data_IF_389815806772
#
_entry.id   IF_389815806772
#
_cell.length_a   1.000
_cell.length_b   1.000
_cell.length_c   1.000
_cell.angle_alpha   90.00
_cell.angle_beta   90.00
_cell.angle_gamma   90.00
#
_symmetry.space_group_name_H-M   'P 1'
#
loop_
_entity.id
_entity.type
_entity.pdbx_description
1 polymer ?
#
# COMPACT_ATOMS: atom_id res chain seq x y z
N UNK A 1 13.29 21.81 -33.73
CA UNK A 1 13.34 21.28 -34.59
C UNK A 1 13.59 19.91 -34.76
N UNK A 2 12.89 18.70 -35.13
CA UNK A 2 13.93 17.60 -35.22
C UNK A 2 14.51 17.88 -36.55
N UNK A 3 15.61 17.49 -36.47
CA UNK A 3 16.57 17.44 -37.84
C UNK A 3 16.20 16.98 -38.77
N UNK A 4 14.56 16.47 -39.23
CA UNK A 4 14.28 15.83 -39.89
C UNK A 4 13.15 17.33 -41.57
N UNK A 5 12.96 18.07 -40.76
CA UNK A 5 12.33 19.29 -41.49
C UNK A 5 11.36 19.66 -40.97
N UNK A 6 10.59 20.38 -41.99
CA UNK A 6 8.84 20.65 -41.22
C UNK A 6 7.91 19.48 -41.66
N UNK A 7 7.00 19.12 -41.30
CA UNK A 7 5.92 18.37 -41.31
C UNK A 7 4.14 19.15 -41.27
N UNK A 8 3.58 19.20 -42.54
CA UNK A 8 2.43 19.39 -42.95
C UNK A 8 1.34 18.57 -42.18
N UNK A 9 0.32 18.51 -41.66
CA UNK A 9 -0.61 17.83 -41.27
C UNK A 9 -2.06 18.61 -40.48
N UNK A 10 -2.77 18.09 -40.79
CA UNK A 10 -4.27 18.73 -40.45
C UNK A 10 -4.45 18.55 -39.07
N UNK A 11 -4.06 17.12 -38.18
CA UNK A 11 -4.21 17.02 -37.03
C UNK A 11 -2.30 16.07 -36.49
N UNK A 12 -2.32 16.71 -35.27
CA UNK A 12 -1.12 16.41 -34.50
C UNK A 12 -1.92 15.49 -32.74
N UNK A 13 -1.47 14.70 -32.73
CA UNK A 13 -1.82 13.39 -31.51
C UNK A 13 -0.76 13.66 -30.72
N UNK A 14 -0.85 13.94 -29.07
CA UNK A 14 0.67 13.38 -29.09
C UNK A 14 1.10 11.85 -28.10
N UNK A 15 1.33 11.17 -28.46
CA UNK A 15 1.30 10.36 -27.64
C UNK A 15 2.79 9.57 -26.75
N UNK A 16 2.33 10.83 -26.32
CA UNK A 16 3.93 10.76 -25.22
C UNK A 16 4.15 10.57 -23.78
N UNK A 17 3.47 9.54 -23.70
CA UNK A 17 2.94 8.97 -22.39
C UNK A 17 2.84 10.41 -20.99
N UNK A 18 3.56 10.01 -20.26
CA UNK A 18 3.05 10.82 -18.63
C UNK A 18 4.17 10.68 -18.01
N UNK A 19 4.26 11.87 -17.64
CA UNK A 19 5.86 12.40 -16.06
C UNK A 19 4.63 11.74 -14.73
N UNK A 20 5.38 11.54 -13.57
CA UNK A 20 5.43 11.09 -12.28
C UNK A 20 5.67 12.43 -11.56
N UNK A 21 4.87 13.25 -11.29
CA UNK A 21 5.09 14.69 -10.67
C UNK A 21 4.22 14.77 -9.38
N UNK A 22 4.51 14.58 -7.75
CA UNK A 22 3.21 14.30 -7.27
C UNK A 22 2.90 16.35 -6.83
N UNK A 23 3.44 16.90 -7.44
CA UNK A 23 3.17 18.51 -7.86
C UNK A 23 1.99 18.83 -8.38
N UNK A 24 1.60 18.35 -9.37
CA UNK A 24 0.67 18.27 -10.24
C UNK A 24 -0.74 17.52 -9.77
N UNK A 25 -0.82 16.80 -8.94
CA UNK A 25 -1.84 15.66 -8.09
C UNK A 25 -2.47 16.89 -7.11
N UNK A 26 -3.63 17.45 -7.17
CA UNK A 26 -4.06 18.90 -6.93
C UNK A 26 -4.00 18.06 -4.83
N UNK A 27 -4.50 16.87 -4.61
CA UNK A 27 -4.50 16.55 -3.10
C UNK A 27 -3.70 15.89 -2.84
N UNK A 28 -2.30 16.34 -3.46
CA UNK A 28 -1.02 15.48 -2.90
C UNK A 28 0.06 16.96 -3.10
N UNK A 29 0.05 17.90 -3.85
CA UNK A 29 0.80 19.04 -4.33
C UNK A 29 0.80 19.76 -2.55
N UNK A 30 0.13 19.89 -1.78
CA UNK A 30 0.17 20.44 -0.48
C UNK A 30 1.31 19.76 0.38
N UNK A 31 1.45 18.49 0.07
CA UNK A 31 2.18 17.08 1.15
C UNK A 31 3.55 16.23 -0.08
N UNK A 32 3.57 17.39 -1.06
CA UNK A 32 4.76 16.85 -2.16
C UNK A 32 5.98 16.88 -1.48
N UNK A 33 6.28 17.18 -0.55
CA UNK A 33 7.25 17.62 0.05
C UNK A 33 7.90 17.30 1.38
N UNK A 34 6.49 16.84 1.44
CA UNK A 34 6.58 15.15 3.09
C UNK A 34 6.93 14.06 2.64
N UNK A 35 6.87 13.49 0.82
CA UNK A 35 6.91 12.27 0.58
C UNK A 35 8.55 12.55 -0.02
N UNK A 36 8.71 11.08 0.65
CA UNK A 36 10.13 10.65 -0.41
C UNK A 36 10.17 9.90 -1.58
N UNK A 37 10.71 10.54 -2.24
CA UNK A 37 11.10 10.27 -3.96
C UNK A 37 12.48 9.51 -3.87
N UNK A 38 12.64 8.52 -4.98
CA UNK A 38 13.92 7.88 -5.51
C UNK A 38 15.17 9.13 -5.79
N UNK A 39 14.82 10.49 -5.77
CA UNK A 39 16.03 10.83 -5.82
C UNK A 39 16.65 11.58 -4.02
N UNK A 40 15.85 11.21 -3.11
CA UNK A 40 16.34 11.22 -1.84
C UNK A 40 16.78 9.86 -1.29
N UNK A 41 16.66 9.15 -1.67
CA UNK A 41 17.47 7.49 -1.62
C UNK A 41 18.78 7.26 -2.88
N UNK A 42 17.93 7.82 -3.40
CA UNK A 42 19.83 6.91 -4.37
C UNK A 42 20.34 8.68 -4.87
N UNK A 43 21.18 8.56 -4.40
CA UNK A 43 22.94 9.92 -4.91
C UNK A 43 23.50 9.55 -5.94
N UNK A 44 23.74 10.12 -6.92
CA UNK A 44 23.94 9.94 -8.28
C UNK A 44 24.93 10.02 -7.63
N UNK A 45 26.43 9.08 -7.71
CA UNK A 45 27.89 9.22 -7.93
C UNK A 45 28.28 9.74 -9.15
N UNK A 46 27.98 9.91 -10.00
CA UNK A 46 28.41 10.80 -11.25
C UNK A 46 27.18 11.55 -11.48
N UNK A 47 27.35 12.71 -12.03
CA UNK A 47 26.30 13.77 -13.02
C UNK A 47 26.40 13.09 -14.35
N UNK A 48 25.62 12.42 -14.28
CA UNK A 48 25.52 11.74 -16.34
C UNK A 48 24.46 12.73 -17.12
N UNK A 49 24.62 13.21 -17.98
CA UNK A 49 23.64 14.13 -19.00
C UNK A 49 22.66 13.78 -18.94
N UNK A 50 21.53 14.13 -17.98
CA UNK A 50 19.95 13.24 -18.41
C UNK A 50 19.07 13.76 -16.84
N UNK A 51 18.74 15.15 -16.96
CA UNK A 51 17.08 14.67 -15.89
C UNK A 51 16.85 13.35 -16.19
N UNK A 52 16.59 12.06 -15.37
CA UNK A 52 15.82 11.37 -15.14
C UNK A 52 14.55 11.71 -14.54
N UNK A 53 13.66 11.36 -15.39
CA UNK A 53 12.14 11.23 -15.03
C UNK A 53 12.11 10.16 -13.52
N UNK A 54 13.12 9.27 -13.66
CA UNK A 54 12.83 8.09 -12.46
C UNK A 54 12.64 8.62 -11.35
N UNK A 55 13.78 9.82 -11.07
CA UNK A 55 14.00 10.15 -10.28
C UNK A 55 12.82 10.62 -9.13
N UNK A 56 12.16 11.30 -10.00
CA UNK A 56 10.35 11.65 -9.39
C UNK A 56 9.33 10.69 -8.97
N UNK A 57 10.39 9.67 -9.06
CA UNK A 57 8.88 8.91 -8.83
C UNK A 57 9.22 8.60 -6.73
N UNK A 58 7.90 8.44 -6.40
CA UNK A 58 7.84 7.94 -5.23
C UNK A 58 8.46 7.23 -4.67
N UNK A 59 9.40 6.76 -3.49
CA UNK A 59 10.00 6.01 -2.68
C UNK A 59 8.78 5.20 -2.08
N UNK A 60 8.67 3.87 -2.11
CA UNK A 60 7.19 3.84 -1.47
C UNK A 60 7.49 2.53 -0.59
N UNK A 61 6.91 2.52 0.86
CA UNK A 61 6.93 1.32 1.57
C UNK A 61 6.14 -0.51 1.34
N UNK A 62 6.32 -1.12 1.17
CA UNK A 62 6.38 -2.71 1.04
C UNK A 62 5.03 -2.68 0.67
N UNK A 63 3.97 -1.83 1.46
CA UNK A 63 2.31 -2.31 1.27
C UNK A 63 2.23 -0.74 0.26
N UNK A 64 3.05 0.02 -0.52
CA UNK A 64 2.24 0.80 -1.49
C UNK A 64 2.33 2.05 -0.54
N UNK A 65 2.64 2.57 0.94
CA UNK A 65 2.74 3.69 1.28
C UNK A 65 3.61 4.38 1.23
N UNK A 66 3.23 5.81 1.25
CA UNK A 66 4.42 6.53 1.10
C UNK A 66 4.88 6.48 2.10
N UNK A 67 6.42 6.71 2.05
CA UNK A 67 7.53 7.23 3.19
C UNK A 67 7.61 8.35 3.40
N UNK A 68 7.78 8.98 4.62
CA UNK A 68 8.32 10.24 4.87
C UNK A 68 9.60 10.48 4.57
N UNK A 69 9.96 11.66 3.59
CA UNK A 69 11.16 12.10 3.47
C UNK A 69 12.20 12.52 4.54
N UNK A 70 11.35 13.08 5.69
CA UNK A 70 11.99 13.08 6.91
C UNK A 70 11.28 12.59 7.58
N UNK A 71 12.31 11.50 8.68
CA UNK A 71 11.47 10.76 9.52
C UNK A 71 10.69 11.37 10.35
N UNK A 72 9.22 11.56 10.88
CA UNK A 72 8.69 12.09 11.77
C UNK A 72 7.82 12.93 11.81
N UNK A 73 8.24 13.92 10.87
CA UNK A 73 7.33 15.24 9.75
C UNK A 73 6.20 14.66 9.31
N UNK A 74 5.86 14.12 9.15
CA UNK A 74 4.56 13.51 8.49
C UNK A 74 4.01 11.44 8.73
N UNK A 75 3.81 11.60 9.86
CA UNK A 75 3.83 10.03 10.41
C UNK A 75 2.26 9.57 9.26
N UNK A 76 1.80 9.77 9.56
CA UNK A 76 0.40 10.42 8.84
C UNK A 76 0.09 9.67 7.26
N UNK A 77 1.61 9.48 6.70
CA UNK A 77 1.55 9.20 5.50
C UNK A 77 1.95 7.68 5.15
N UNK A 78 2.01 7.01 6.23
CA UNK A 78 1.72 5.23 6.37
C UNK A 78 0.54 4.88 6.24
N UNK A 79 -0.40 5.79 6.85
CA UNK A 79 -1.71 5.17 5.78
C UNK A 79 -2.33 5.60 4.68
N UNK A 80 -1.56 6.21 3.43
CA UNK A 80 -1.73 6.60 2.16
C UNK A 80 -0.97 5.70 1.07
N UNK A 81 -1.61 4.79 0.19
CA UNK A 81 -1.26 4.23 -0.29
C UNK A 81 -0.96 4.48 -2.08
N UNK A 82 -0.22 4.51 -2.61
CA UNK A 82 -0.47 4.62 -3.72
C UNK A 82 -0.40 3.73 -4.93
N UNK A 83 -1.50 3.21 -5.55
CA UNK A 83 -1.76 1.83 -6.29
C UNK A 83 -1.70 2.64 -6.97
N UNK A 84 -0.61 3.05 -8.42
CA UNK A 84 -0.74 3.40 -9.82
C UNK A 84 0.61 3.42 -10.36
N UNK A 85 0.61 4.09 -11.88
CA UNK A 85 1.50 4.40 -12.61
C UNK A 85 3.06 4.95 -11.67
N UNK A 86 3.06 5.58 -10.72
CA UNK A 86 3.75 6.03 -9.64
C UNK A 86 4.58 5.54 -8.70
N UNK A 87 3.61 4.02 -8.67
CA UNK A 87 4.19 2.95 -8.23
C UNK A 87 5.49 2.39 -8.98
N UNK A 88 5.89 2.54 -9.96
CA UNK A 88 6.52 1.53 -10.95
C UNK A 88 7.91 1.44 -10.62
N UNK A 89 8.70 2.37 -10.67
CA UNK A 89 10.04 2.53 -9.73
C UNK A 89 9.97 1.62 -8.29
N UNK A 90 9.59 1.60 -7.82
CA UNK A 90 9.31 0.40 -6.29
C UNK A 90 9.52 -0.67 -6.62
N UNK A 91 7.69 -1.19 -7.48
CA UNK A 91 7.21 -2.15 -7.60
C UNK A 91 7.18 -2.81 -8.98
N UNK A 92 8.02 -1.89 -10.23
CA UNK A 92 7.38 -2.80 -11.37
C UNK A 92 6.05 -1.98 -11.71
N UNK A 93 5.47 -2.46 -13.01
CA UNK A 93 4.42 -1.93 -13.47
C UNK A 93 2.99 -2.50 -12.67
N UNK A 94 3.51 -3.23 -11.47
CA UNK A 94 2.20 -3.96 -10.63
C UNK A 94 1.18 -2.85 -9.70
N UNK A 95 1.64 -1.67 -9.74
CA UNK A 95 0.56 -0.89 -9.30
C UNK A 95 -0.33 -0.11 -10.57
N UNK A 96 0.05 -0.49 -11.81
CA UNK A 96 -0.85 0.06 -12.81
C UNK A 96 -1.22 -1.30 -14.20
N UNK A 97 -1.22 -2.30 -13.74
CA UNK A 97 -0.79 -3.11 -14.82
C UNK A 97 -2.18 -4.59 -14.41
N UNK A 98 -3.07 -4.49 -15.39
CA UNK A 98 -4.33 -4.90 -14.88
C UNK A 98 -3.71 -6.87 -14.54
N UNK A 99 -2.64 -7.22 -15.29
CA UNK A 99 -2.20 -8.91 -15.55
C UNK A 99 -1.67 -8.82 -13.88
N UNK A 100 -1.03 -7.59 -13.45
CA UNK A 100 -0.51 -7.55 -12.29
C UNK A 100 -1.04 -8.03 -11.03
N UNK A 101 -2.52 -7.19 -11.11
CA UNK A 101 -3.70 -7.07 -9.93
C UNK A 101 -3.71 -8.42 -8.99
N UNK A 102 -3.57 -9.37 -9.48
CA UNK A 102 -3.46 -10.66 -8.73
C UNK A 102 -2.70 -10.98 -8.03
N UNK A 103 -1.75 -10.35 -7.67
CA UNK A 103 -0.29 -10.59 -7.13
C UNK A 103 -0.34 -8.87 -5.86
N UNK A 104 -0.16 -8.26 -7.07
CA UNK A 104 -0.20 -6.48 -6.35
C UNK A 104 -1.52 -5.94 -5.41
N UNK A 105 -2.74 -6.67 -5.54
CA UNK A 105 -3.80 -6.05 -4.58
C UNK A 105 -3.88 -7.44 -3.38
N UNK A 106 -3.23 -8.56 -3.44
CA UNK A 106 -3.05 -9.05 -1.97
C UNK A 106 -2.40 -8.65 -1.03
N UNK A 107 -0.84 -8.15 -1.51
CA UNK A 107 0.11 -7.69 -1.25
C UNK A 107 -0.65 -6.05 -0.60
N UNK A 108 -1.81 -5.58 -1.22
CA UNK A 108 -1.86 -4.07 -0.66
C UNK A 108 -2.38 -4.34 0.65
N UNK A 109 -4.17 -5.01 0.34
CA UNK A 109 -5.00 -5.34 1.23
C UNK A 109 -3.90 -6.17 2.54
N UNK A 110 -3.29 -7.23 2.58
CA UNK A 110 -2.51 -7.77 3.55
C UNK A 110 -1.87 -7.16 4.42
N UNK A 111 -0.66 -5.60 3.73
CA UNK A 111 -0.48 -4.53 4.88
C UNK A 111 -1.58 -3.41 5.47
N UNK A 112 -2.46 -3.69 4.42
CA UNK A 112 -3.28 -2.46 5.24
C UNK A 112 -4.19 -3.44 6.09
N UNK A 113 -4.47 -4.40 6.28
CA UNK A 113 -5.05 -5.25 7.22
C UNK A 113 -4.37 -5.79 8.28
N UNK A 114 -2.92 -5.61 8.12
CA UNK A 114 -1.60 -5.70 9.19
C UNK A 114 -1.67 -4.62 10.33
N UNK A 115 -1.64 -3.00 9.54
CA UNK A 115 -1.81 -2.13 10.19
C UNK A 115 -2.52 -1.76 10.79
N UNK A 116 -4.04 -2.11 9.76
CA UNK A 116 -5.14 -2.00 11.39
C UNK A 116 -5.08 -2.51 12.38
N UNK A 117 -5.08 -3.85 12.25
CA UNK A 117 -4.80 -5.40 13.22
C UNK A 117 -3.64 -4.58 14.40
N UNK A 118 -2.15 -4.27 13.98
CA UNK A 118 -1.17 -3.46 14.24
C UNK A 118 -2.04 -2.27 15.80
N UNK A 119 -2.77 -1.30 15.03
CA UNK A 119 -2.60 0.00 15.89
C UNK A 119 -3.98 -0.44 16.49
N UNK A 120 -4.67 -1.52 16.52
CA UNK A 120 -6.15 -1.89 17.35
C UNK A 120 -5.33 -3.52 18.68
N UNK A 121 -3.95 -2.96 18.39
CA UNK A 121 -3.57 -4.84 19.17
C UNK A 121 -3.61 -4.78 20.70
N UNK A 122 -3.73 -3.86 21.28
CA UNK A 122 -4.07 -3.42 23.07
C UNK A 122 -5.90 -3.72 23.32
N UNK A 123 -6.44 -3.59 22.16
CA UNK A 123 -7.62 -3.73 22.51
C UNK A 123 -7.82 -5.29 21.63
N UNK A 124 -6.97 -6.03 20.94
CA UNK A 124 -7.08 -7.77 20.64
C UNK A 124 -6.95 -7.85 21.55
N UNK A 125 -5.75 -7.81 22.45
CA UNK A 125 -4.96 -8.64 23.81
C UNK A 125 -6.39 -8.03 24.87
N UNK A 126 -6.42 -7.25 25.21
CA UNK A 126 -7.79 -7.02 25.51
C UNK A 126 -9.03 -8.00 26.09
N UNK A 127 -9.84 -7.94 24.44
CA UNK A 127 -10.50 -9.24 24.45
C UNK A 127 -10.10 -10.50 24.36
N UNK A 128 -8.80 -11.23 23.89
CA UNK A 128 -8.64 -12.41 24.51
C UNK A 128 -8.18 -12.48 25.44
N UNK A 129 -7.70 -11.49 26.45
CA UNK A 129 -7.37 -11.93 28.08
C UNK A 129 -8.86 -11.74 28.60
N UNK A 130 -10.04 -11.26 27.96
CA UNK A 130 -11.19 -10.56 29.18
C UNK A 130 -12.26 -12.01 28.66
N UNK A 131 -11.86 -13.26 27.27
CA UNK A 131 -12.60 -14.07 27.20
C UNK A 131 -12.60 -15.25 28.43
N UNK A 132 -14.02 -14.94 28.98
CA UNK A 132 -14.07 -15.77 30.21
C UNK A 132 -15.08 -17.02 30.17
N UNK A 133 -15.57 -17.39 28.30
CA UNK A 133 -16.68 -17.96 28.16
C UNK A 133 -15.79 -19.81 28.37
N UNK A 134 -16.41 -20.72 28.85
CA UNK A 134 -15.47 -22.04 28.68
C UNK A 134 -16.17 -22.51 27.45
N UNK A 135 -15.20 -23.18 27.26
CA UNK A 135 -15.28 -24.22 26.04
C UNK A 135 -15.21 -25.37 26.39
N UNK A 136 -14.66 -25.95 27.51
CA UNK A 136 -15.29 -27.17 28.32
C UNK A 136 -15.68 -27.36 29.42
N UNK A 137 -16.90 -27.80 30.24
CA UNK A 137 -16.67 -28.53 31.30
C UNK A 137 -15.96 -29.64 32.04
N UNK A 138 -15.80 -29.31 33.29
CA UNK A 138 -15.03 -30.17 34.16
C UNK A 138 -16.16 -31.16 34.64
N UNK A 139 -16.18 -32.64 34.78
CA UNK A 139 -17.08 -33.61 35.56
C UNK A 139 -17.41 -32.76 36.93
N UNK A 140 -18.82 -32.62 36.93
CA UNK A 140 -19.83 -32.18 38.15
C UNK A 140 -19.37 -30.83 37.99
N UNK A 141 -19.96 -29.72 37.01
CA UNK A 141 -19.03 -28.08 37.00
C UNK A 141 -20.61 -27.77 35.86
N UNK A 142 -21.11 -27.19 36.41
CA UNK A 142 -22.34 -26.47 35.68
C UNK A 142 -21.99 -25.28 35.17
N UNK A 143 -21.60 -25.48 34.12
CA UNK A 143 -21.21 -23.77 33.18
C UNK A 143 -22.00 -23.97 31.92
N UNK A 144 -22.00 -22.41 31.73
CA UNK A 144 -22.54 -21.99 30.20
C UNK A 144 -21.41 -22.53 29.62
N UNK A 145 -21.42 -22.64 28.29
CA UNK A 145 -20.56 -23.04 27.03
C UNK A 145 -20.36 -22.53 26.14
N UNK A 146 -19.46 -22.54 25.38
CA UNK A 146 -18.78 -21.55 24.30
C UNK A 146 -20.28 -22.08 23.28
N UNK A 147 -20.66 -21.45 22.24
CA UNK A 147 -21.39 -22.11 21.64
C UNK A 147 -20.36 -22.84 20.72
N UNK A 148 -20.87 -24.14 20.84
CA UNK A 148 -19.98 -24.90 19.78
C UNK A 148 -20.65 -24.81 18.06
N UNK A 149 -19.89 -24.59 17.16
CA UNK A 149 -20.13 -24.52 16.34
C UNK A 149 -20.45 -25.78 15.59
N UNK A 150 -19.48 -26.65 16.20
CA UNK A 150 -19.81 -28.27 16.04
C UNK A 150 -19.55 -29.51 17.22
N UNK A 151 -19.82 -30.59 17.25
CA UNK A 151 -19.22 -31.29 18.63
C UNK A 151 -17.48 -31.62 18.22
N UNK A 152 -16.99 -32.30 19.01
CA UNK A 152 -15.79 -32.75 18.50
C UNK A 152 -15.34 -34.01 17.36
N UNK A 153 -16.41 -34.32 16.90
CA UNK A 153 -16.67 -34.75 15.47
C UNK A 153 -17.23 -33.95 14.20
N UNK A 154 -17.01 -32.81 14.70
CA UNK A 154 -17.31 -31.88 13.88
C UNK A 154 -18.63 -31.96 13.03
N UNK A 155 -19.73 -32.45 13.99
CA UNK A 155 -21.44 -32.46 13.68
C UNK A 155 -21.69 -31.07 14.81
N UNK A 156 -22.70 -30.37 13.94
CA UNK A 156 -23.33 -29.18 14.18
C UNK A 156 -24.11 -29.42 15.59
N UNK A 157 -24.10 -29.09 16.50
CA UNK A 157 -24.82 -29.11 17.61
C UNK A 157 -26.35 -28.44 17.66
N UNK A 158 -27.60 -29.11 17.51
CA UNK A 158 -28.88 -28.32 17.46
C UNK A 158 -29.67 -28.56 15.94
N UNK A 159 -29.79 -29.75 15.88
CA UNK A 159 -30.92 -29.80 14.67
C UNK A 159 -31.96 -31.54 15.58
#
# INVERSE_FOLDING_TARGET
>A
MTGKGIFEADFLIFGTGFSIDLRHSKELSPHAHLIALWSDKFKRTRKEDGESNLLSYPYLGDGFQFLERLPGSAPWLKNVHLFSFGSTMSFGPSGSSINAMKFAVPRLVHAITRDLFLEDIDHHFESMTSYKLPEFSLPGEETELAPATTDFYGKKVGT
#
